data_IF_170202199215
#
_entry.id   IF_170202199215
#
_cell.length_a   1.000
_cell.length_b   1.000
_cell.length_c   1.000
_cell.angle_alpha   90.00
_cell.angle_beta   90.00
_cell.angle_gamma   90.00
#
_symmetry.space_group_name_H-M   'P 1'
#
loop_
_entity.id
_entity.type
_entity.pdbx_description
1 polymer ?
#
# COMPACT_ATOMS: atom_id res chain seq x y z
N UNK A 1 5.70 -10.46 17.47
CA UNK A 1 3.96 -11.20 16.99
C UNK A 1 3.51 -10.08 16.68
N UNK A 2 2.87 -10.09 15.25
CA UNK A 2 1.79 -9.70 14.79
C UNK A 2 0.37 -9.07 15.47
N UNK A 3 -0.75 -8.06 15.51
CA UNK A 3 -1.47 -7.66 16.55
C UNK A 3 -2.46 -7.64 16.00
N UNK A 4 -2.62 -7.32 14.22
CA UNK A 4 -3.68 -8.18 13.39
C UNK A 4 -4.02 -8.78 12.54
N UNK A 5 -4.94 -9.56 12.58
CA UNK A 5 -4.96 -10.63 11.39
C UNK A 5 -4.55 -10.20 10.23
N UNK A 6 -4.80 -10.51 9.12
CA UNK A 6 -5.07 -10.12 7.47
C UNK A 6 -6.15 -9.58 7.29
N UNK A 7 -7.58 -10.18 7.99
CA UNK A 7 -8.67 -9.91 7.47
C UNK A 7 -9.01 -8.93 8.70
N UNK A 8 -8.52 -8.09 9.81
CA UNK A 8 -8.24 -6.70 10.06
C UNK A 8 -7.68 -5.80 9.42
N UNK A 9 -7.25 -6.01 8.37
CA UNK A 9 -6.33 -5.29 7.50
C UNK A 9 -7.57 -5.03 6.09
N UNK A 10 -8.25 -3.85 6.25
CA UNK A 10 -9.04 -3.32 5.62
C UNK A 10 -9.55 -1.39 5.57
N UNK A 11 -10.47 -1.56 4.87
CA UNK A 11 -10.87 0.24 4.62
C UNK A 11 -9.84 1.16 4.35
N UNK A 12 -9.36 2.46 4.65
CA UNK A 12 -8.97 3.15 3.78
C UNK A 12 -7.35 3.31 4.56
N UNK A 13 -6.49 2.59 3.46
CA UNK A 13 -4.74 2.53 4.04
C UNK A 13 -4.04 3.51 3.32
N UNK A 14 -3.59 4.57 3.83
CA UNK A 14 -2.60 5.57 3.30
C UNK A 14 -1.35 4.93 2.66
N UNK A 15 -0.67 4.25 1.57
CA UNK A 15 0.47 4.51 1.12
C UNK A 15 1.43 5.81 1.51
N UNK A 16 1.70 5.39 2.74
CA UNK A 16 2.45 6.70 3.37
C UNK A 16 3.53 7.36 2.47
N UNK A 17 3.55 9.06 2.55
CA UNK A 17 4.64 9.51 2.08
C UNK A 17 5.87 9.09 3.41
N UNK A 18 7.11 9.56 2.74
CA UNK A 18 8.11 10.02 3.26
C UNK A 18 8.60 11.59 3.77
N UNK A 19 9.00 11.84 4.59
CA UNK A 19 9.36 13.36 4.64
C UNK A 19 11.07 13.62 4.83
N UNK A 20 11.44 14.46 4.35
CA UNK A 20 12.83 14.49 4.71
C UNK A 20 13.09 15.97 4.80
N UNK A 21 14.16 16.22 5.49
CA UNK A 21 14.61 17.19 5.91
C UNK A 21 15.35 18.06 4.64
N UNK A 22 16.10 19.22 5.12
CA UNK A 22 16.55 20.28 3.79
C UNK A 22 18.09 19.03 3.41
N UNK A 23 19.21 18.53 4.62
CA UNK A 23 19.93 17.51 4.26
C UNK A 23 19.66 16.64 3.57
N UNK A 24 18.14 16.14 3.23
CA UNK A 24 17.89 14.81 2.32
C UNK A 24 17.83 13.62 3.37
N UNK A 25 17.69 13.81 4.89
CA UNK A 25 17.58 12.63 5.66
C UNK A 25 15.99 12.76 6.64
N UNK A 26 15.47 11.14 6.23
CA UNK A 26 14.41 11.32 6.93
C UNK A 26 14.01 11.99 8.24
N UNK A 27 13.02 12.91 7.97
CA UNK A 27 12.31 13.79 8.76
C UNK A 27 11.68 12.89 10.12
N UNK A 28 11.65 12.20 11.24
CA UNK A 28 11.00 11.70 12.09
C UNK A 28 10.49 12.33 12.68
N UNK A 29 10.19 13.39 12.98
CA UNK A 29 9.07 14.02 13.90
C UNK A 29 8.32 14.63 13.03
N UNK A 30 8.32 15.11 11.49
CA UNK A 30 7.20 14.92 10.94
C UNK A 30 6.22 13.67 10.35
N UNK A 31 7.18 12.59 10.10
CA UNK A 31 6.64 11.33 10.07
C UNK A 31 5.68 10.82 11.24
N UNK A 32 5.88 11.36 12.63
CA UNK A 32 5.30 11.09 13.86
C UNK A 32 3.89 12.45 13.45
N UNK A 33 3.99 13.38 13.10
CA UNK A 33 2.83 14.36 12.92
C UNK A 33 1.77 13.29 12.11
N UNK A 34 2.60 13.11 10.65
CA UNK A 34 1.89 12.28 10.09
C UNK A 34 0.96 11.05 10.23
N UNK A 35 1.27 10.41 10.94
CA UNK A 35 0.99 9.00 11.86
C UNK A 35 -0.12 9.89 12.38
N UNK A 36 -0.04 10.93 13.38
CA UNK A 36 -1.41 11.56 14.33
C UNK A 36 -2.41 11.67 13.22
N UNK A 37 -2.10 12.79 12.60
CA UNK A 37 -3.04 13.23 11.51
C UNK A 37 -3.62 12.10 10.96
N UNK A 38 -3.29 10.82 10.43
CA UNK A 38 -3.50 10.32 9.45
C UNK A 38 -4.78 9.49 10.70
N UNK A 39 -4.54 9.29 11.35
CA UNK A 39 -5.02 8.55 12.57
C UNK A 39 -6.49 9.44 12.78
N UNK A 40 -6.29 10.73 13.05
CA UNK A 40 -7.43 11.90 13.23
C UNK A 40 -8.26 11.84 11.96
N UNK A 41 -7.59 11.89 10.87
CA UNK A 41 -8.50 11.90 9.50
C UNK A 41 -9.31 10.45 9.53
N UNK A 42 -9.05 9.35 9.97
CA UNK A 42 -9.78 8.11 9.93
C UNK A 42 -8.65 7.01 8.60
N UNK A 43 -7.72 7.09 8.80
CA UNK A 43 -7.14 5.78 8.21
C UNK A 43 -7.36 4.70 9.32
N UNK A 44 -7.47 3.47 8.22
CA UNK A 44 -7.60 2.03 9.03
C UNK A 44 -6.50 1.70 9.04
N UNK A 45 -5.42 2.12 8.65
CA UNK A 45 -4.35 1.43 8.49
C UNK A 45 -2.83 2.19 8.27
N UNK A 46 -1.85 1.48 7.52
CA UNK A 46 -0.64 1.83 6.95
C UNK A 46 -0.28 1.46 6.55
N UNK A 47 0.31 1.61 4.94
CA UNK A 47 1.17 0.92 4.02
C UNK A 47 2.65 1.84 3.71
N UNK A 48 3.55 1.06 4.27
CA UNK A 48 5.04 1.76 4.60
C UNK A 48 6.24 1.68 3.47
N UNK A 49 6.64 2.65 2.78
CA UNK A 49 8.22 2.49 2.09
C UNK A 49 7.53 1.95 0.62
N UNK A 50 6.73 2.19 0.36
CA UNK A 50 6.12 2.14 -0.80
C UNK A 50 6.02 3.31 -1.99
N UNK A 51 6.13 2.90 -3.18
CA UNK A 51 6.18 3.64 -4.50
C UNK A 51 6.13 5.57 -3.85
N UNK A 52 4.81 5.31 -3.00
CA UNK A 52 4.44 6.51 -2.31
C UNK A 52 5.18 7.51 -1.70
N UNK A 53 5.69 6.48 -0.59
CA UNK A 53 7.16 6.66 0.33
C UNK A 53 8.28 6.94 -0.37
N UNK A 54 8.67 6.86 -1.62
CA UNK A 54 9.74 7.10 -2.12
C UNK A 54 11.09 6.24 -1.93
N UNK A 55 10.31 4.84 -1.46
CA UNK A 55 11.59 3.51 -1.34
C UNK A 55 12.58 3.57 -2.22
N UNK A 56 12.75 3.70 -2.90
CA UNK A 56 13.99 3.57 -4.06
C UNK A 56 14.69 4.10 -4.44
N UNK A 57 14.46 5.62 -3.92
CA UNK A 57 15.56 6.82 -3.71
C UNK A 57 16.41 6.65 -2.24
N UNK A 58 16.07 6.04 -0.94
CA UNK A 58 16.07 5.45 0.32
C UNK A 58 17.32 4.72 0.30
N UNK A 59 17.92 4.59 0.99
CA UNK A 59 19.08 3.41 1.97
C UNK A 59 18.22 2.44 2.27
N UNK A 60 18.54 1.06 3.00
CA UNK A 60 17.58 -0.02 3.64
C UNK A 60 17.96 0.74 5.01
N UNK A 61 19.14 1.71 5.41
CA UNK A 61 18.81 2.11 6.66
C UNK A 61 17.61 3.04 6.71
N UNK A 62 17.48 4.11 5.98
CA UNK A 62 16.41 4.62 5.80
C UNK A 62 14.96 4.31 5.60
N UNK A 63 14.78 3.36 4.77
CA UNK A 63 13.94 2.93 4.81
C UNK A 63 13.41 1.96 6.29
N UNK A 64 14.18 1.50 6.67
CA UNK A 64 14.24 0.57 8.68
C UNK A 64 13.82 1.78 9.81
N UNK A 65 14.35 3.52 9.35
CA UNK A 65 14.33 4.34 9.86
C UNK A 65 12.70 4.26 10.19
N UNK A 66 12.06 5.00 8.79
CA UNK A 66 10.87 5.17 8.62
C UNK A 66 9.78 4.08 9.20
N UNK A 67 10.32 2.57 9.21
CA UNK A 67 9.61 1.17 9.70
C UNK A 67 9.15 1.62 10.92
N UNK A 68 10.41 2.27 11.59
CA UNK A 68 10.84 1.98 13.09
C UNK A 68 9.87 3.28 14.33
N UNK A 69 9.95 4.09 12.80
CA UNK A 69 9.63 5.61 13.81
C UNK A 69 7.82 5.68 13.53
N UNK A 70 7.11 4.75 12.13
CA UNK A 70 5.93 4.64 12.15
C UNK A 70 5.36 3.66 13.15
N UNK A 71 5.67 2.50 13.25
CA UNK A 71 5.71 1.73 14.51
C UNK A 71 5.32 1.66 15.53
N UNK A 72 6.24 3.15 16.32
CA UNK A 72 6.84 3.26 17.96
C UNK A 72 5.72 4.78 18.04
N UNK A 73 5.16 5.12 17.00
CA UNK A 73 4.20 6.33 17.22
C UNK A 73 2.82 5.64 17.21
N UNK A 74 2.88 4.32 16.57
CA UNK A 74 1.60 3.99 15.80
C UNK A 74 0.75 2.75 17.04
N UNK A 75 1.92 2.80 18.19
CA UNK A 75 1.47 1.82 19.06
C UNK A 75 0.82 1.05 19.29
N UNK A 76 0.38 0.14 18.13
CA UNK A 76 -0.46 -0.88 17.89
C UNK A 76 -1.93 -0.30 17.70
N UNK A 77 -2.10 1.10 17.52
CA UNK A 77 -3.81 1.34 17.47
C UNK A 77 -4.52 1.35 16.34
N UNK A 78 -3.14 0.98 14.56
CA UNK A 78 -3.75 0.24 13.65
C UNK A 78 -2.96 -0.46 12.98
N UNK A 79 -3.04 -0.94 12.10
CA UNK A 79 -2.19 -2.33 11.40
C UNK A 79 -1.27 -1.45 10.78
N UNK A 80 -0.07 -2.22 10.52
CA UNK A 80 1.35 -1.42 9.60
C UNK A 80 1.20 -2.89 8.23
N UNK A 81 1.26 -2.54 7.37
CA UNK A 81 1.69 -2.87 6.12
C UNK A 81 3.00 -2.47 5.56
N UNK A 82 3.94 -3.33 5.79
CA UNK A 82 5.43 -2.73 5.22
C UNK A 82 6.05 -3.31 3.99
N UNK A 83 6.11 -1.97 2.78
CA UNK A 83 6.56 -2.88 1.56
C UNK A 83 8.12 -2.86 1.42
N UNK A 84 8.58 -4.22 1.62
CA UNK A 84 9.72 -4.50 1.47
C UNK A 84 10.59 -5.00 -0.06
N UNK A 85 9.94 -4.71 -1.11
CA UNK A 85 10.43 -4.92 -2.23
C UNK A 85 11.25 -4.10 -2.80
N UNK A 86 12.77 -4.91 -3.78
CA UNK A 86 14.00 -4.09 -3.96
C UNK A 86 14.03 -4.92 -5.21
N UNK A 87 15.08 -4.51 -5.95
CA UNK A 87 15.51 -5.57 -7.16
C UNK A 87 15.99 -6.48 -6.65
N UNK A 88 16.71 -7.26 -5.44
CA UNK A 88 17.34 -8.04 -5.62
C UNK A 88 16.99 -8.62 -4.25
N UNK A 89 16.57 -10.19 -4.67
CA UNK A 89 16.00 -10.98 -3.41
C UNK A 89 16.78 -10.82 -2.02
N UNK A 90 17.88 -10.76 -1.78
CA UNK A 90 18.69 -10.55 -0.71
C UNK A 90 17.88 -9.80 0.26
N UNK A 91 18.09 -8.15 -0.38
CA UNK A 91 17.68 -6.62 0.21
C UNK A 91 16.10 -7.01 0.50
N UNK A 92 15.52 -7.94 -0.24
CA UNK A 92 14.33 -7.66 0.21
C UNK A 92 13.90 -8.58 1.24
N UNK A 93 14.33 -9.28 1.50
CA UNK A 93 14.76 -10.54 2.95
C UNK A 93 15.23 -9.60 4.10
N UNK A 94 15.85 -9.12 3.59
CA UNK A 94 16.62 -8.11 5.05
C UNK A 94 15.67 -7.13 5.43
N UNK A 95 14.81 -6.28 4.97
CA UNK A 95 13.80 -5.60 4.84
C UNK A 95 12.55 -6.06 5.52
N UNK A 96 12.58 -7.45 4.76
CA UNK A 96 10.92 -8.16 5.57
C UNK A 96 11.22 -8.79 7.33
N UNK A 97 12.95 -9.35 7.37
CA UNK A 97 13.11 -9.49 8.67
C UNK A 97 13.39 -7.91 9.18
N UNK A 98 13.13 -7.41 9.27
CA UNK A 98 13.52 -6.12 10.13
C UNK A 98 12.01 -5.30 10.22
N UNK A 99 11.23 -5.60 9.17
CA UNK A 99 9.76 -5.17 9.31
C UNK A 99 8.84 -6.24 10.46
N UNK A 100 9.19 -7.10 10.40
CA UNK A 100 9.03 -8.44 11.56
C UNK A 100 9.45 -8.23 12.82
N UNK A 101 10.97 -7.62 12.80
CA UNK A 101 11.29 -7.23 13.94
C UNK A 101 11.00 -5.99 14.80
N UNK A 102 10.38 -4.61 13.79
CA UNK A 102 9.95 -3.73 14.42
C UNK A 102 8.77 -4.09 15.14
N UNK A 103 8.04 -5.44 14.51
CA UNK A 103 6.57 -5.20 15.07
C UNK A 103 5.56 -5.05 13.78
N UNK A 104 5.91 -4.97 12.65
CA UNK A 104 5.02 -5.10 11.38
C UNK A 104 3.81 -6.07 11.56
N UNK A 105 2.31 -6.15 10.93
CA UNK A 105 1.49 -7.04 10.65
C UNK A 105 1.20 -7.63 9.41
N UNK A 106 2.18 -7.24 8.60
CA UNK A 106 2.13 -7.50 6.99
C UNK A 106 3.69 -7.07 6.57
N UNK A 107 3.87 -7.69 5.28
CA UNK A 107 4.50 -7.15 4.62
C UNK A 107 4.03 -6.94 3.28
N UNK A 108 4.57 -6.47 1.85
CA UNK A 108 4.05 -6.37 0.90
C UNK A 108 5.41 -6.07 -0.66
N UNK A 109 5.47 -7.01 -1.40
CA UNK A 109 6.60 -6.34 -2.88
C UNK A 109 5.55 -6.23 -3.48
N UNK A 110 5.92 -4.98 -4.56
CA UNK A 110 6.20 -5.36 -6.08
C UNK A 110 7.16 -6.50 -6.48
N UNK A 111 6.68 -7.04 -8.01
CA UNK A 111 8.12 -8.00 -8.23
C UNK A 111 9.37 -6.87 -8.26
N UNK A 112 10.95 -7.97 -8.45
CA UNK A 112 12.03 -7.64 -8.84
C UNK A 112 11.56 -7.06 -10.45
N UNK A 113 12.19 -5.67 -10.67
CA UNK A 113 11.99 -4.57 -11.46
C UNK A 113 13.70 -4.43 -12.14
N UNK A 114 13.45 -3.67 -13.24
CA UNK A 114 14.75 -3.31 -14.04
C UNK A 114 14.91 -3.75 -15.33
N UNK A 115 15.01 -5.09 -15.22
CA UNK A 115 15.15 -6.21 -15.93
C UNK A 115 13.90 -6.65 -16.05
N UNK A 116 14.05 -7.57 -17.33
CA UNK A 116 12.60 -8.34 -17.85
C UNK A 116 12.69 -9.19 -17.06
N UNK A 117 12.46 -10.16 -15.90
CA UNK A 117 12.33 -11.27 -15.21
C UNK A 117 11.47 -12.51 -15.48
N UNK A 118 11.45 -13.61 -15.65
CA UNK A 118 10.48 -14.45 -16.58
C UNK A 118 9.64 -14.57 -15.04
N UNK A 119 8.65 -15.35 -15.49
CA UNK A 119 7.78 -15.49 -14.04
C UNK A 119 8.19 -16.77 -13.28
N UNK A 120 9.17 -17.03 -13.96
CA UNK A 120 9.65 -18.77 -12.25
C UNK A 120 10.54 -17.70 -11.83
N UNK A 121 11.10 -16.96 -12.36
CA UNK A 121 12.11 -15.62 -11.70
C UNK A 121 11.17 -14.99 -10.18
N UNK A 122 10.19 -14.51 -10.80
CA UNK A 122 9.39 -13.89 -10.23
C UNK A 122 8.64 -14.61 -8.99
N UNK A 123 8.27 -15.53 -9.46
CA UNK A 123 7.68 -16.69 -8.83
C UNK A 123 8.81 -17.38 -7.59
N UNK A 124 9.89 -17.29 -7.54
CA UNK A 124 11.12 -18.08 -6.47
C UNK A 124 11.21 -16.54 -5.65
N UNK A 125 11.32 -15.32 -6.59
CA UNK A 125 11.73 -13.92 -5.65
C UNK A 125 10.39 -14.14 -4.49
N UNK A 126 9.31 -14.04 -4.66
CA UNK A 126 8.18 -14.14 -4.00
C UNK A 126 7.94 -15.20 -2.92
N UNK A 127 8.24 -16.42 -3.29
CA UNK A 127 8.29 -17.75 -2.66
C UNK A 127 9.74 -17.01 -0.93
N UNK A 128 10.61 -16.81 -1.67
CA UNK A 128 11.75 -16.57 -0.85
C UNK A 128 12.23 -15.65 0.55
N UNK A 129 11.07 -14.36 -0.27
CA UNK A 129 10.64 -13.56 0.94
C UNK A 129 9.60 -13.91 1.46
N UNK A 130 8.18 -14.62 0.81
CA UNK A 130 7.16 -14.86 2.18
C UNK A 130 7.74 -16.53 3.11
N UNK A 131 8.80 -16.40 2.83
CA UNK A 131 9.28 -17.76 3.68
C UNK A 131 10.10 -17.46 4.73
N UNK A 132 10.91 -15.74 4.25
CA UNK A 132 11.70 -15.43 5.38
C UNK A 132 11.48 -14.66 6.78
N UNK A 133 9.69 -14.80 7.07
CA UNK A 133 9.62 -14.09 8.13
C UNK A 133 8.12 -15.19 8.38
N UNK A 134 7.32 -15.24 9.76
CA UNK A 134 6.05 -15.92 9.52
C UNK A 134 5.34 -14.38 9.46
N UNK A 135 5.31 -13.57 8.83
CA UNK A 135 4.20 -12.41 8.32
C UNK A 135 3.51 -12.59 6.83
N UNK A 136 2.74 -12.49 7.15
CA UNK A 136 1.61 -12.66 5.63
C UNK A 136 2.00 -11.83 4.80
N UNK A 137 1.90 -12.03 3.38
CA UNK A 137 2.67 -11.62 2.54
C UNK A 137 0.98 -10.72 1.73
N UNK A 138 1.51 -9.64 1.14
CA UNK A 138 0.56 -8.94 0.04
C UNK A 138 1.25 -8.77 -1.22
N UNK A 139 1.13 -9.57 -2.14
CA UNK A 139 1.66 -9.21 -3.25
C UNK A 139 1.16 -8.05 -4.30
N UNK A 140 2.23 -7.05 -4.63
CA UNK A 140 1.90 -5.84 -4.76
C UNK A 140 2.02 -5.81 -6.72
N UNK A 141 0.93 -6.23 -7.20
CA UNK A 141 1.16 -5.86 -8.99
C UNK A 141 0.44 -4.35 -9.58
N UNK A 142 1.50 -3.88 -10.01
CA UNK A 142 1.35 -2.73 -10.27
C UNK A 142 2.54 -2.18 -11.62
N UNK A 143 1.77 -1.51 -12.67
CA UNK A 143 2.36 -0.70 -13.59
C UNK A 143 4.21 -0.98 -13.88
N UNK A 144 4.58 0.03 -12.36
CA UNK A 144 5.23 1.04 -12.86
C UNK A 144 7.07 -0.67 -12.46
N UNK A 145 6.26 -1.65 -11.86
CA UNK A 145 7.46 -3.00 -11.68
C UNK A 145 7.34 -3.80 -13.36
N UNK A 146 6.10 -3.20 -13.55
CA UNK A 146 5.55 -4.28 -14.71
C UNK A 146 4.09 -5.67 -14.24
N UNK A 147 3.59 -5.41 -14.85
CA UNK A 147 1.89 -5.95 -14.39
C UNK A 147 2.30 -7.87 -14.88
N UNK A 148 1.55 -8.31 -13.81
CA UNK A 148 1.90 -9.99 -13.81
C UNK A 148 0.22 -10.36 -14.39
N UNK A 149 0.34 -11.23 -15.11
CA UNK A 149 -0.59 -11.81 -15.27
C UNK A 149 -1.29 -12.78 -14.70
N UNK A 150 -2.54 -12.92 -14.96
CA UNK A 150 -3.59 -13.51 -13.83
C UNK A 150 -2.79 -14.72 -13.13
N UNK A 151 -2.17 -15.65 -14.25
CA UNK A 151 -1.94 -16.92 -13.87
C UNK A 151 -0.72 -17.17 -12.88
N UNK A 152 0.19 -16.18 -13.27
CA UNK A 152 1.37 -15.91 -12.23
C UNK A 152 1.10 -15.46 -10.79
N UNK A 153 -0.14 -14.48 -10.66
CA UNK A 153 -0.60 -14.02 -9.78
C UNK A 153 -1.33 -15.39 -9.00
N UNK A 154 -2.45 -16.11 -9.57
CA UNK A 154 -2.91 -17.19 -9.32
C UNK A 154 -1.70 -17.80 -8.53
N UNK A 155 -0.42 -18.50 -9.04
CA UNK A 155 0.25 -19.47 -8.93
C UNK A 155 0.99 -18.69 -6.97
N UNK A 156 1.29 -17.35 -7.35
CA UNK A 156 1.87 -16.67 -6.18
C UNK A 156 0.80 -17.14 -5.12
N UNK A 157 -0.47 -16.82 -5.26
CA UNK A 157 -1.33 -16.70 -3.89
C UNK A 157 -1.76 -17.93 -3.39
N UNK A 158 -1.01 -19.69 -4.28
CA UNK A 158 -1.00 -20.58 -3.96
C UNK A 158 0.74 -20.66 -2.58
N UNK A 159 1.15 -19.91 -2.61
CA UNK A 159 2.71 -19.48 -1.48
C UNK A 159 1.77 -19.42 -0.17
N UNK A 160 2.51 -20.23 0.82
CA UNK A 160 2.04 -20.45 1.88
C UNK A 160 1.47 -19.27 2.79
N UNK A 161 2.13 -17.95 2.71
CA UNK A 161 2.40 -16.63 3.65
C UNK A 161 2.07 -16.16 2.14
N UNK A 162 1.46 -16.31 1.28
CA UNK A 162 0.65 -15.12 0.48
C UNK A 162 -0.56 -15.16 0.91
N UNK A 163 -1.10 -14.19 1.61
CA UNK A 163 -2.35 -13.79 1.83
C UNK A 163 -3.37 -12.90 1.29
N UNK A 164 -2.56 -11.98 0.29
CA UNK A 164 -3.41 -10.87 0.01
C UNK A 164 -2.22 -10.39 -1.48
N UNK A 165 -3.42 -9.56 -1.96
CA UNK A 165 -2.67 -8.88 -3.46
C UNK A 165 -3.47 -7.21 -3.42
N UNK A 166 -2.29 -6.41 -3.68
CA UNK A 166 -2.68 -4.72 -3.72
C UNK A 166 -2.49 -4.87 -5.87
N UNK A 167 -3.73 -4.63 -6.18
CA UNK A 167 -3.97 -4.72 -7.34
C UNK A 167 -4.26 -2.98 -7.96
N UNK A 168 -2.89 -2.80 -8.62
CA UNK A 168 -3.08 -1.06 -9.32
C UNK A 168 -2.47 -1.10 -10.74
N UNK A 169 -3.78 -1.50 -11.07
CA UNK A 169 -4.15 -1.79 -12.49
C UNK A 169 -5.92 -1.42 -12.66
N UNK A 170 -5.93 -1.19 -13.62
CA UNK A 170 -7.15 -0.80 -14.21
C UNK A 170 -8.58 -1.85 -14.87
N UNK A 171 -8.10 -2.86 -14.84
CA UNK A 171 -8.94 -3.99 -15.00
C UNK A 171 -9.10 -4.94 -13.97
N UNK A 172 -10.68 -4.05 -13.29
CA UNK A 172 -11.70 -4.33 -11.71
C UNK A 172 -11.88 -5.54 -12.15
N UNK A 173 -12.23 -6.11 -13.62
CA UNK A 173 -12.93 -7.47 -14.24
C UNK A 173 -11.80 -8.49 -13.50
N UNK A 174 -10.78 -8.51 -14.09
CA UNK A 174 -9.63 -9.28 -13.20
C UNK A 174 -9.56 -9.36 -11.92
N UNK A 175 -9.61 -8.19 -11.32
CA UNK A 175 -9.40 -8.13 -9.87
C UNK A 175 -10.79 -8.83 -8.58
N UNK A 176 -11.81 -8.70 -9.72
CA UNK A 176 -13.15 -9.47 -9.30
C UNK A 176 -13.50 -11.02 -9.65
N UNK A 177 -12.52 -11.38 -10.73
CA UNK A 177 -12.41 -12.82 -10.79
C UNK A 177 -11.39 -13.43 -9.78
N UNK A 178 -10.13 -12.61 -9.30
CA UNK A 178 -9.09 -13.04 -8.58
C UNK A 178 -9.85 -13.52 -7.23
N UNK A 179 -10.59 -12.42 -6.70
CA UNK A 179 -11.25 -12.93 -5.75
C UNK A 179 -12.35 -13.70 -5.07
N UNK A 180 -13.08 -14.00 -6.29
CA UNK A 180 -14.54 -15.17 -6.59
C UNK A 180 -13.59 -16.50 -6.58
N UNK A 181 -12.41 -16.40 -7.15
CA UNK A 181 -11.78 -17.49 -7.38
C UNK A 181 -10.74 -18.10 -6.18
N UNK A 182 -10.64 -17.13 -5.24
CA UNK A 182 -9.56 -17.29 -4.27
C UNK A 182 -9.87 -17.37 -2.97
N UNK A 183 -11.63 -16.89 -3.08
CA UNK A 183 -12.35 -16.92 -1.99
C UNK A 183 -12.31 -15.60 -0.97
N UNK A 184 -12.89 -15.30 0.36
CA UNK A 184 -13.49 -14.22 1.35
C UNK A 184 -12.01 -14.42 1.82
N UNK A 185 -11.24 -15.34 1.97
CA UNK A 185 -9.92 -14.86 3.33
C UNK A 185 -8.72 -14.69 2.68
N UNK A 186 -8.63 -14.29 1.04
CA UNK A 186 -7.80 -14.22 0.31
C UNK A 186 -7.51 -12.32 0.42
N UNK A 187 -7.21 -11.52 0.93
CA UNK A 187 -7.25 -9.88 0.84
C UNK A 187 -7.05 -9.40 -0.58
N UNK A 188 -7.95 -8.47 -0.80
CA UNK A 188 -7.43 -7.63 -2.53
C UNK A 188 -7.71 -6.29 -1.73
N UNK A 189 -6.70 -5.35 -1.97
CA UNK A 189 -6.56 -4.11 -2.00
C UNK A 189 -7.00 -3.40 -3.45
N UNK A 190 -7.72 -2.80 -3.70
CA UNK A 190 -7.67 -1.42 -4.80
C UNK A 190 -6.25 -0.47 -4.49
N UNK A 191 -5.28 -0.42 -5.36
CA UNK A 191 -4.60 0.71 -5.82
C UNK A 191 -4.19 1.75 -6.36
N UNK A 192 -5.61 1.63 -7.28
CA UNK A 192 -5.65 2.88 -8.00
C UNK A 192 -6.74 3.91 -7.39
N UNK A 193 -5.99 5.07 -6.74
CA UNK A 193 -7.25 5.91 -5.82
C UNK A 193 -8.38 7.12 -7.26
N UNK A 194 -8.11 7.04 -7.98
CA UNK A 194 -8.85 7.42 -9.02
C UNK A 194 -10.16 6.23 -9.46
N UNK A 195 -9.86 5.41 -8.71
CA UNK A 195 -10.79 4.16 -8.89
C UNK A 195 -11.57 3.49 -8.02
N UNK A 196 -10.85 4.32 -6.36
CA UNK A 196 -11.44 3.40 -5.45
C UNK A 196 -12.95 2.51 -5.15
N UNK A 197 -14.14 3.84 -5.45
CA UNK A 197 -15.55 3.47 -5.71
C UNK A 197 -15.36 1.70 -6.16
N UNK A 198 -15.12 2.00 -7.50
CA UNK A 198 -14.91 0.77 -8.57
C UNK A 198 -14.21 -0.41 -8.14
N UNK A 199 -13.33 0.00 -7.51
CA UNK A 199 -12.28 -0.92 -6.79
C UNK A 199 -12.78 -1.94 -5.41
N UNK A 200 -13.62 -1.07 -4.64
CA UNK A 200 -14.42 -1.71 -3.70
C UNK A 200 -15.98 -2.35 -4.53
N UNK A 201 -16.72 -1.79 -5.36
CA UNK A 201 -17.61 -2.26 -5.83
C UNK A 201 -17.27 -3.90 -6.47
N UNK A 202 -16.40 -4.06 -7.24
CA UNK A 202 -15.61 -5.11 -7.10
C UNK A 202 -15.10 -6.24 -6.52
N UNK A 203 -15.17 -5.96 -5.70
CA UNK A 203 -14.88 -6.61 -4.55
C UNK A 203 -13.53 -6.50 -3.85
N UNK A 204 -13.10 -5.77 -3.45
CA UNK A 204 -12.33 -5.17 -3.40
C UNK A 204 -12.27 -5.30 -1.60
N UNK A 205 -11.37 -5.76 -0.52
CA UNK A 205 -11.02 -5.60 0.97
C UNK A 205 -11.32 -4.22 1.78
N UNK A 206 -10.20 -3.71 1.17
CA UNK A 206 -9.65 -2.18 1.63
C UNK A 206 -8.87 -2.01 0.17
N UNK A 207 -8.37 -0.27 0.01
CA UNK A 207 -7.96 0.36 -0.97
C UNK A 207 -6.76 0.77 0.20
N UNK A 208 -5.67 0.24 -1.08
CA UNK A 208 -3.97 1.09 -0.53
C UNK A 208 -3.82 2.30 -1.53
N UNK A 209 -3.54 3.48 -1.49
CA UNK A 209 -3.01 4.45 -2.31
C UNK A 209 -2.47 5.95 -1.77
N UNK A 210 -2.21 6.59 -2.63
CA UNK A 210 -1.30 7.57 -2.48
C UNK A 210 -2.16 9.17 -1.93
N UNK A 211 -3.44 9.25 -2.34
CA UNK A 211 -3.92 10.69 -2.40
C UNK A 211 -4.63 10.55 -1.14
N UNK A 212 -4.81 8.88 -0.04
CA UNK A 212 -5.34 9.27 0.73
C UNK A 212 -4.57 9.78 2.29
N UNK A 213 -3.07 9.96 1.48
CA UNK A 213 -2.51 11.20 2.21
C UNK A 213 -3.00 12.24 2.68
N UNK A 214 -3.37 12.74 1.76
CA UNK A 214 -4.09 14.68 1.62
C UNK A 214 -5.76 13.79 2.67
N UNK A 215 -6.46 13.11 2.04
CA UNK A 215 -7.74 13.59 2.81
C UNK A 215 -8.29 11.96 3.00
N UNK A 216 -8.02 10.99 3.56
CA UNK A 216 -8.70 9.97 4.10
C UNK A 216 -10.01 10.04 4.56
N UNK A 217 -10.51 10.93 5.12
CA UNK A 217 -12.34 11.12 5.34
C UNK A 217 -12.55 11.51 3.97
N UNK A 218 -12.38 11.68 3.42
CA UNK A 218 -13.41 11.41 1.70
C UNK A 218 -13.28 10.10 1.03
N UNK A 219 -11.99 9.14 1.11
CA UNK A 219 -11.96 7.80 1.13
C UNK A 219 -12.74 6.93 1.86
N UNK A 220 -13.07 7.71 3.12
CA UNK A 220 -14.06 7.14 4.05
C UNK A 220 -15.52 7.34 3.62
N UNK A 221 -15.83 8.44 3.06
CA UNK A 221 -17.59 8.64 2.90
C UNK A 221 -17.43 7.68 1.28
N UNK A 222 -16.40 7.39 0.71
CA UNK A 222 -16.65 6.80 -0.49
C UNK A 222 -16.58 5.06 -0.25
N UNK A 223 -16.13 4.59 0.88
CA UNK A 223 -16.86 3.36 0.90
C UNK A 223 -17.48 3.02 1.71
N UNK A 224 -18.05 4.55 2.62
CA UNK A 224 -19.09 4.29 3.53
C UNK A 224 -20.67 4.19 2.39
N UNK A 225 -20.27 5.00 1.43
CA UNK A 225 -21.38 4.60 -0.20
C UNK A 225 -21.43 3.46 -0.57
N UNK A 226 -20.39 2.58 -0.98
CA UNK A 226 -20.56 1.11 -1.56
C UNK A 226 -21.45 0.40 -0.56
N UNK A 227 -21.03 0.43 1.29
CA UNK A 227 -21.84 0.19 2.20
C UNK A 227 -23.48 0.23 1.91
N UNK A 228 -23.70 0.87 1.76
CA UNK A 228 -24.95 1.78 1.61
C UNK A 228 -25.56 1.35 0.08
N UNK A 229 -25.20 0.98 -0.69
CA UNK A 229 -25.53 0.52 -2.14
C UNK A 229 -25.58 2.40 -2.91
N UNK A 230 -25.23 2.91 -2.36
CA UNK A 230 -25.47 4.39 -2.83
C UNK A 230 -24.21 4.66 -4.28
N UNK A 231 -24.84 4.10 -5.78
CA UNK A 231 -24.02 4.80 -6.82
C UNK A 231 -23.54 5.86 -7.04
N UNK A 232 -24.53 6.74 -7.01
CA UNK A 232 -24.34 8.25 -7.07
C UNK A 232 -23.80 9.25 -6.21
N UNK A 233 -24.07 8.72 -5.30
CA UNK A 233 -23.27 9.47 -3.87
C UNK A 233 -21.87 8.93 -3.76
N UNK A 234 -21.46 7.73 -4.22
CA UNK A 234 -20.22 7.06 -4.31
C UNK A 234 -19.20 7.86 -5.55
N UNK A 235 -19.79 7.70 -6.94
CA UNK A 235 -19.55 8.19 -7.75
C UNK A 235 -19.37 9.89 -7.67
N UNK A 236 -20.33 10.75 -7.26
CA UNK A 236 -20.27 11.97 -7.08
C UNK A 236 -19.02 11.98 -5.71
N UNK A 237 -18.34 11.52 -5.14
CA UNK A 237 -17.52 11.64 -4.08
C UNK A 237 -15.55 11.24 -4.72
N UNK A 238 -16.44 9.94 -5.66
CA UNK A 238 -15.08 9.46 -6.19
C UNK A 238 -14.77 10.75 -7.34
N UNK A 239 -15.43 11.99 -8.19
CA UNK A 239 -15.04 12.56 -9.32
C UNK A 239 -14.67 13.88 -7.96
N UNK A 240 -14.64 14.01 -6.96
CA UNK A 240 -14.23 15.11 -6.47
C UNK A 240 -12.33 14.68 -5.71
N UNK A 241 -12.32 13.69 -5.48
CA UNK A 241 -11.12 12.79 -5.22
C UNK A 241 -10.18 13.14 -6.71
N UNK A 242 -10.65 12.75 -8.53
CA UNK A 242 -10.50 12.61 -9.34
C UNK A 242 -10.13 14.64 -9.86
N UNK A 243 -10.91 14.84 -9.57
CA UNK A 243 -10.39 16.71 -9.77
C UNK A 243 -9.05 16.98 -9.55
N UNK A 244 -8.87 16.88 -8.21
CA UNK A 244 -7.16 16.57 -7.62
C UNK A 244 -6.63 15.58 -8.13
N UNK A 245 -6.50 14.74 -8.06
CA UNK A 245 -5.54 13.44 -8.23
C UNK A 245 -5.36 14.36 -9.98
N UNK A 246 -6.12 14.02 -11.24
CA UNK A 246 -5.79 15.13 -12.89
C UNK A 246 -5.18 15.80 -12.60
N UNK A 247 -5.54 17.05 -11.34
CA UNK A 247 -4.43 18.22 -11.26
C UNK A 247 -3.33 17.97 -10.82
N UNK A 248 -3.47 17.28 -9.85
CA UNK A 248 -1.96 16.54 -9.08
C UNK A 248 -1.32 16.24 -10.59
N UNK A 249 -1.42 14.76 -11.49
CA UNK A 249 -0.44 14.42 -12.43
C UNK A 249 -0.23 14.71 -13.66
N UNK A 250 -0.83 16.21 -13.76
CA UNK A 250 -0.02 16.92 -14.43
C UNK A 250 1.28 17.35 -14.07
N UNK A 251 1.57 17.82 -12.78
CA UNK A 251 3.02 17.92 -12.34
C UNK A 251 3.88 16.53 -12.00
N UNK A 252 4.81 16.53 -11.43
CA UNK A 252 6.26 15.89 -10.74
C UNK A 252 5.37 15.17 -9.71
N UNK A 253 4.60 14.07 -9.23
CA UNK A 253 4.01 13.70 -8.17
C UNK A 253 4.29 13.93 -6.90
N UNK A 254 5.11 13.59 -6.97
CA UNK A 254 6.09 13.48 -5.52
C UNK A 254 5.99 14.98 -4.83
N UNK A 255 6.83 15.79 -5.32
CA UNK A 255 6.85 16.97 -5.19
C UNK A 255 5.55 17.75 -5.21
N UNK A 256 4.11 17.56 -5.51
CA UNK A 256 3.06 17.94 -5.51
C UNK A 256 2.29 17.30 -4.30
N UNK A 257 2.38 15.98 -3.94
CA UNK A 257 2.20 15.68 -3.28
C UNK A 257 2.86 16.20 -1.60
N UNK A 258 4.26 16.49 -1.22
CA UNK A 258 4.66 16.88 -0.54
C UNK A 258 3.78 18.11 -0.11
N UNK A 259 4.15 19.36 -1.36
CA UNK A 259 3.70 20.58 -1.47
C UNK A 259 1.95 20.66 -0.93
N UNK A 260 1.39 19.25 -1.23
CA UNK A 260 -0.41 19.61 -0.77
C UNK A 260 -0.46 19.31 0.93
N UNK A 261 0.96 18.48 1.45
CA UNK A 261 0.83 18.24 2.47
C UNK A 261 1.63 19.04 3.63
N UNK A 262 2.16 20.10 2.66
CA UNK A 262 2.71 21.36 3.45
C UNK A 262 1.72 22.17 4.04
N UNK A 263 0.19 22.27 2.76
CA UNK A 263 -0.75 23.12 2.67
C UNK A 263 -1.57 22.23 3.70
N UNK A 264 -1.69 21.47 4.63
CA UNK A 264 -2.18 20.59 5.25
C UNK A 264 -1.93 20.88 6.84
N UNK A 265 -0.32 21.38 7.01
CA UNK A 265 0.36 21.82 8.21
C UNK A 265 1.04 20.86 8.36
N UNK A 266 1.34 19.92 7.24
CA UNK A 266 2.81 18.88 7.81
C UNK A 266 3.72 19.69 6.77
N UNK A 267 5.12 19.99 7.53
CA UNK A 267 5.96 20.56 7.07
C UNK A 267 6.85 19.21 7.81
#
# INVERSE_FOLDING_TARGET
MSRFEMNQIKGVIPAMMTFFDREENVDTECTRRMVEFMLEHGADGFYLTGSTGECFTMTVEERNLVVDTVIDQVKGRMPVVVHVGDIGTKKSIELAEHAYRAGADAISSVPPFYWKFRAGDIYNYYRDISESTPLPMVVYNIQLAGLMDMDLLLQLAGLPNVHGLKYTARSHDEMGFIKETLGPDFMIYSGCDEMAFSGMCSGADGIIGSFYNLFPDLYKQILKKVEESDIKGGMRLQRIADEVIFAALKYDFPSVLHNLMNWRGLE
#
